data_IF_564594451014
#
_entry.id   IF_564594451014
#
_cell.length_a   1.000
_cell.length_b   1.000
_cell.length_c   1.000
_cell.angle_alpha   90.00
_cell.angle_beta   90.00
_cell.angle_gamma   90.00
#
_symmetry.space_group_name_H-M   'P 1'
#
loop_
_entity.id
_entity.type
_entity.pdbx_description
1 polymer ?
#
# COMPACT_ATOMS: atom_id res chain seq x y z
N UNK A 1 -10.54 -45.70 55.20
CA UNK A 1 -9.03 -46.28 54.73
C UNK A 1 -9.10 -45.80 53.66
N UNK A 2 -8.28 -44.88 53.25
CA UNK A 2 -7.68 -44.24 52.18
C UNK A 2 -7.36 -45.39 50.85
N UNK A 3 -7.94 -44.95 49.67
CA UNK A 3 -7.59 -46.02 48.50
C UNK A 3 -6.23 -44.97 47.74
N UNK A 4 -5.52 -46.54 47.75
CA UNK A 4 -4.33 -46.43 47.01
C UNK A 4 -4.57 -45.56 45.96
N UNK A 5 -3.78 -44.50 44.64
CA UNK A 5 -4.11 -44.00 43.68
C UNK A 5 -4.02 -44.94 42.56
N UNK A 6 -4.06 -46.16 41.34
CA UNK A 6 -3.94 -46.56 40.90
C UNK A 6 -2.70 -46.13 40.04
N UNK A 7 -1.92 -47.12 39.73
CA UNK A 7 -0.85 -46.52 38.56
C UNK A 7 -1.42 -46.24 37.13
N UNK A 8 -1.16 -44.77 36.54
CA UNK A 8 -1.98 -44.69 35.30
C UNK A 8 -1.47 -45.96 33.90
N UNK A 9 -2.20 -46.36 33.23
CA UNK A 9 -1.96 -47.20 32.51
C UNK A 9 -0.87 -46.34 31.14
N UNK A 10 -0.37 -47.80 30.62
CA UNK A 10 0.33 -47.40 29.57
C UNK A 10 -0.49 -46.99 28.28
N UNK A 11 -1.70 -47.12 28.01
CA UNK A 11 -2.43 -46.18 27.14
C UNK A 11 -2.43 -44.41 27.46
N UNK A 12 -2.87 -44.47 28.58
CA UNK A 12 -2.59 -43.17 29.65
C UNK A 12 -0.96 -42.26 29.13
N UNK A 13 -0.25 -42.76 29.69
CA UNK A 13 1.25 -42.63 29.52
C UNK A 13 1.56 -42.27 27.94
N UNK A 14 0.93 -43.04 27.49
CA UNK A 14 1.50 -42.79 25.68
C UNK A 14 0.43 -41.28 24.96
N UNK A 15 -0.85 -41.05 25.34
CA UNK A 15 -1.33 -40.29 24.72
C UNK A 15 -0.68 -38.85 25.53
N UNK A 16 -0.69 -38.64 26.85
CA UNK A 16 0.33 -37.78 27.70
C UNK A 16 1.19 -37.01 27.20
N UNK A 17 2.31 -38.27 26.81
CA UNK A 17 3.77 -37.74 25.83
C UNK A 17 3.20 -37.42 24.26
N UNK A 18 1.70 -37.63 23.35
CA UNK A 18 1.50 -37.33 22.24
C UNK A 18 1.19 -35.66 22.59
N UNK A 19 0.26 -35.51 23.65
CA UNK A 19 0.01 -34.40 23.89
C UNK A 19 1.11 -33.18 24.11
N UNK A 20 1.53 -33.54 24.87
CA UNK A 20 2.44 -32.69 24.97
C UNK A 20 3.56 -32.68 23.95
N UNK A 21 3.69 -33.27 23.18
CA UNK A 21 4.82 -33.62 21.88
C UNK A 21 4.09 -32.59 20.97
N UNK A 22 2.75 -32.71 20.48
CA UNK A 22 1.44 -31.77 20.13
C UNK A 22 1.83 -29.90 20.33
N UNK A 23 1.30 -30.28 22.06
CA UNK A 23 1.70 -28.73 22.52
C UNK A 23 3.47 -27.88 22.35
N UNK A 24 4.41 -28.46 22.44
CA UNK A 24 5.25 -27.96 22.13
C UNK A 24 5.20 -27.68 20.65
N UNK A 25 4.95 -28.26 19.50
CA UNK A 25 5.40 -28.24 17.96
C UNK A 25 4.20 -26.62 18.09
N UNK A 26 2.97 -26.71 18.84
CA UNK A 26 2.09 -25.64 18.65
C UNK A 26 2.83 -24.15 19.01
N UNK A 27 3.67 -24.57 20.06
CA UNK A 27 4.37 -23.22 20.80
C UNK A 27 5.45 -22.84 19.94
N UNK A 28 5.70 -23.30 19.35
CA UNK A 28 7.01 -23.30 18.19
C UNK A 28 6.57 -22.37 17.22
N UNK A 29 5.57 -23.02 16.84
CA UNK A 29 5.24 -22.45 15.40
C UNK A 29 4.40 -21.10 15.76
N UNK A 30 3.63 -21.04 16.92
CA UNK A 30 3.37 -19.87 17.46
C UNK A 30 4.44 -18.59 17.54
N UNK A 31 5.77 -18.87 18.39
CA UNK A 31 6.36 -18.52 18.66
C UNK A 31 7.25 -17.94 17.41
N UNK A 32 7.65 -18.64 16.64
CA UNK A 32 8.07 -18.53 14.70
C UNK A 32 6.63 -17.19 14.11
N UNK A 33 5.52 -17.24 14.00
CA UNK A 33 4.87 -16.96 13.33
C UNK A 33 4.70 -15.08 14.30
N UNK A 34 5.05 -15.24 15.78
CA UNK A 34 5.20 -13.91 16.06
C UNK A 34 6.56 -13.41 15.94
N UNK A 35 7.03 -14.14 15.73
CA UNK A 35 8.61 -13.33 15.34
C UNK A 35 8.36 -12.50 14.04
N UNK A 36 8.05 -13.69 13.39
CA UNK A 36 7.46 -12.63 11.82
C UNK A 36 6.92 -11.13 11.39
N UNK A 37 5.64 -11.75 12.67
CA UNK A 37 4.73 -10.47 12.64
C UNK A 37 5.70 -9.13 13.39
N UNK A 38 6.69 -9.33 14.47
CA UNK A 38 7.19 -8.47 14.76
C UNK A 38 8.47 -7.66 13.59
N UNK A 39 8.67 -8.80 13.03
CA UNK A 39 9.47 -7.77 11.55
C UNK A 39 8.81 -7.17 10.87
N UNK A 40 7.09 -7.76 10.62
CA UNK A 40 6.69 -6.75 9.52
C UNK A 40 6.54 -5.31 10.33
N UNK A 41 6.01 -5.32 11.37
CA UNK A 41 5.55 -4.62 12.40
C UNK A 41 6.72 -3.54 12.69
N UNK A 42 7.97 -3.82 12.49
CA UNK A 42 8.88 -2.66 12.66
C UNK A 42 9.14 -2.11 11.33
N UNK A 43 9.31 -2.92 10.08
CA UNK A 43 9.37 -2.42 9.21
C UNK A 43 8.02 -1.77 9.16
N UNK A 44 6.91 -1.95 8.46
CA UNK A 44 6.04 -1.04 8.50
C UNK A 44 6.32 0.44 9.57
N UNK A 45 6.80 0.38 10.75
CA UNK A 45 6.99 1.55 11.88
C UNK A 45 8.28 2.71 10.93
N UNK A 46 9.27 1.77 10.03
CA UNK A 46 10.18 2.32 9.62
C UNK A 46 9.49 3.27 8.62
N UNK A 47 8.33 2.14 7.45
CA UNK A 47 7.80 3.06 6.34
C UNK A 47 7.05 3.89 6.85
N UNK A 48 6.70 3.97 7.54
CA UNK A 48 5.72 5.57 8.33
C UNK A 48 6.57 6.42 8.88
N UNK A 49 7.55 6.38 9.49
CA UNK A 49 8.75 7.19 10.04
C UNK A 49 9.31 7.79 8.55
N UNK A 50 9.87 7.16 7.45
CA UNK A 50 10.08 7.83 6.47
C UNK A 50 9.13 8.23 5.80
N UNK A 51 7.88 7.90 5.72
CA UNK A 51 6.65 8.91 4.60
C UNK A 51 6.87 9.96 5.66
N UNK A 52 6.30 10.45 6.99
CA UNK A 52 6.69 11.47 8.13
C UNK A 52 7.84 12.45 7.30
N UNK A 53 9.13 11.81 7.41
CA UNK A 53 10.29 12.88 6.73
C UNK A 53 10.20 13.22 5.63
N UNK A 54 9.42 12.37 4.60
CA UNK A 54 9.09 13.00 3.65
C UNK A 54 8.61 14.35 3.49
N UNK A 55 7.04 13.68 4.16
CA UNK A 55 6.46 15.38 4.23
C UNK A 55 6.73 15.96 4.88
N UNK A 56 7.70 16.24 5.42
CA UNK A 56 8.78 17.79 5.95
C UNK A 56 10.24 17.76 5.14
N UNK A 57 9.62 17.47 3.73
CA UNK A 57 10.79 17.88 3.27
C UNK A 57 12.20 16.99 3.12
N UNK A 58 12.42 16.06 4.05
CA UNK A 58 13.83 15.61 4.48
C UNK A 58 14.21 14.69 4.12
N UNK A 59 15.62 14.27 3.69
CA UNK A 59 15.77 13.34 2.86
C UNK A 59 15.86 11.95 3.20
N UNK A 60 15.02 10.78 2.41
CA UNK A 60 15.11 9.20 2.44
C UNK A 60 16.21 8.88 2.36
N UNK A 61 17.58 8.42 3.90
CA UNK A 61 18.19 7.74 3.85
C UNK A 61 17.63 6.81 3.73
N UNK A 62 18.96 5.46 2.68
CA UNK A 62 18.51 4.00 3.26
C UNK A 62 19.23 3.59 4.35
N UNK A 63 18.21 3.66 5.69
CA UNK A 63 18.85 3.40 7.22
C UNK A 63 18.22 1.89 7.16
N UNK A 64 17.54 1.21 6.34
CA UNK A 64 16.87 -0.65 6.40
C UNK A 64 17.56 -1.19 7.01
N UNK A 65 17.50 -1.05 8.48
CA UNK A 65 17.77 -2.41 9.50
C UNK A 65 17.61 -3.91 8.99
N UNK A 66 16.38 -4.10 7.99
CA UNK A 66 16.06 -5.96 8.05
C UNK A 66 16.69 -6.04 6.66
N UNK A 67 16.86 -7.15 7.49
CA UNK A 67 17.39 -8.39 6.55
C UNK A 67 16.58 -9.08 5.69
N UNK A 68 16.15 -8.41 4.33
CA UNK A 68 14.96 -9.40 3.44
C UNK A 68 15.34 -10.15 2.44
N UNK A 69 14.97 -11.47 2.27
CA UNK A 69 15.34 -12.64 1.94
C UNK A 69 13.68 -12.92 0.65
N UNK A 70 13.98 -13.89 -0.10
CA UNK A 70 12.85 -14.80 -0.77
C UNK A 70 11.69 -14.98 0.13
N UNK A 71 12.48 -15.69 1.00
CA UNK A 71 11.16 -16.66 2.14
C UNK A 71 10.18 -15.54 2.96
N UNK A 72 10.89 -14.54 2.78
CA UNK A 72 10.34 -13.21 4.09
C UNK A 72 9.25 -13.24 3.66
N UNK A 73 8.17 -12.69 4.50
CA UNK A 73 7.10 -12.45 4.16
C UNK A 73 6.51 -11.41 3.28
N UNK A 74 5.44 -11.68 2.63
CA UNK A 74 4.75 -10.50 1.23
C UNK A 74 4.93 -9.38 1.72
N UNK A 75 4.56 -9.37 3.21
CA UNK A 75 4.40 -7.31 3.51
C UNK A 75 5.87 -6.92 3.77
N UNK A 76 6.49 -7.90 4.21
CA UNK A 76 8.07 -7.43 4.93
C UNK A 76 8.38 -7.12 3.23
N UNK A 77 8.41 -8.17 2.20
CA UNK A 77 9.45 -7.99 1.18
C UNK A 77 8.32 -6.34 0.37
N UNK A 78 7.13 -6.42 0.26
CA UNK A 78 6.94 -5.06 0.02
C UNK A 78 7.44 -3.63 0.84
N UNK A 79 6.78 -4.25 2.21
CA UNK A 79 7.10 -2.42 2.88
C UNK A 79 8.54 -2.15 2.16
N UNK A 80 9.65 -3.57 2.64
CA UNK A 80 10.67 -2.96 2.53
C UNK A 80 11.43 -2.52 0.91
N UNK A 81 10.61 -3.04 -0.12
CA UNK A 81 10.89 -2.75 -1.45
C UNK A 81 10.46 -1.38 -1.87
N UNK A 82 9.40 -0.97 -1.23
CA UNK A 82 8.58 0.71 -1.08
C UNK A 82 9.48 1.55 -0.79
N UNK A 83 10.58 1.24 0.95
CA UNK A 83 11.37 1.87 1.47
C UNK A 83 12.90 2.13 0.62
N UNK A 84 13.03 1.27 0.38
CA UNK A 84 14.58 1.41 -0.63
C UNK A 84 14.06 1.84 -1.55
N UNK A 85 13.05 1.78 -2.32
CA UNK A 85 12.72 2.80 -4.00
C UNK A 85 12.41 4.20 -3.40
N UNK A 86 12.04 4.06 -2.30
CA UNK A 86 11.79 6.00 -2.28
C UNK A 86 13.46 6.65 -1.68
N UNK A 87 14.54 5.78 -1.37
CA UNK A 87 15.43 6.18 -1.24
C UNK A 87 16.30 6.45 -2.58
N UNK A 88 16.21 5.67 -3.27
CA UNK A 88 16.80 5.30 -4.77
C UNK A 88 16.05 6.90 -5.36
N UNK A 89 15.09 7.64 -5.31
CA UNK A 89 14.51 8.88 -6.08
C UNK A 89 15.28 9.59 -6.50
N UNK A 90 15.67 9.78 -5.54
CA UNK A 90 16.71 10.99 -5.73
C UNK A 90 18.35 10.70 -6.27
N UNK A 91 19.05 9.81 -6.11
CA UNK A 91 19.94 8.24 -6.26
C UNK A 91 19.87 8.89 -8.08
N UNK A 92 21.32 8.26 -8.43
CA UNK A 92 21.72 8.73 -9.49
C UNK A 92 22.77 7.56 -10.66
N UNK A 93 22.80 7.19 -11.61
CA UNK A 93 23.66 6.30 -11.71
C UNK A 93 23.58 4.65 -12.30
N UNK A 94 24.33 3.88 -12.82
CA UNK A 94 24.13 2.50 -13.01
C UNK A 94 23.93 1.71 -11.80
N UNK A 95 24.05 1.88 -10.42
CA UNK A 95 23.51 0.76 -9.99
C UNK A 95 22.44 1.43 -9.38
N UNK A 96 21.80 2.38 -9.53
CA UNK A 96 20.33 2.56 -9.22
C UNK A 96 19.38 2.24 -9.97
N UNK A 97 19.60 1.54 -11.20
CA UNK A 97 19.21 0.46 -11.76
C UNK A 97 18.75 -0.66 -12.01
N UNK A 98 20.13 -1.39 -11.61
CA UNK A 98 20.21 -1.88 -10.92
C UNK A 98 19.69 -2.44 -9.67
N UNK A 99 19.82 -1.44 -8.70
CA UNK A 99 18.66 -1.89 -7.31
C UNK A 99 17.12 -1.78 -7.94
N UNK A 100 16.78 -1.05 -8.59
CA UNK A 100 15.52 -0.84 -8.84
C UNK A 100 15.05 -1.66 -9.79
N UNK A 101 15.87 -2.69 -10.17
CA UNK A 101 15.23 -3.93 -11.12
C UNK A 101 15.32 -4.99 -9.74
N UNK A 102 15.92 -4.91 -9.01
CA UNK A 102 16.13 -5.64 -7.71
C UNK A 102 14.85 -6.00 -6.76
N UNK A 103 14.62 -4.45 -6.41
CA UNK A 103 13.08 -4.26 -5.69
C UNK A 103 12.16 -4.76 -6.71
N UNK A 104 12.03 -4.33 -8.07
CA UNK A 104 10.74 -4.59 -8.68
C UNK A 104 10.61 -6.13 -9.17
N UNK A 105 11.45 -6.84 -9.14
CA UNK A 105 11.62 -8.30 -8.41
C UNK A 105 11.20 -8.79 -7.11
N UNK A 106 11.85 -8.08 -6.39
CA UNK A 106 10.97 -8.52 -4.41
C UNK A 106 9.60 -7.96 -4.84
N UNK A 107 9.21 -6.70 -5.07
CA UNK A 107 7.87 -6.97 -5.66
C UNK A 107 6.83 -8.08 -6.11
N UNK A 108 7.89 -8.74 -7.65
CA UNK A 108 7.31 -9.28 -8.05
C UNK A 108 6.84 -10.90 -7.35
N UNK A 109 7.32 -11.35 -6.24
CA UNK A 109 7.78 -12.30 -5.17
C UNK A 109 6.72 -12.10 -3.96
N UNK A 110 6.12 -10.49 -3.63
CA UNK A 110 5.14 -10.09 -2.91
C UNK A 110 3.66 -10.30 -3.79
N UNK A 111 3.77 -10.05 -4.98
CA UNK A 111 2.37 -10.15 -5.85
C UNK A 111 2.26 -11.39 -6.39
N UNK A 112 3.28 -12.31 -6.63
CA UNK A 112 3.04 -13.62 -6.54
C UNK A 112 2.54 -14.82 -5.79
N UNK A 113 2.75 -14.20 -4.59
CA UNK A 113 2.30 -14.74 -3.34
C UNK A 113 0.71 -14.19 -3.07
N UNK A 114 0.69 -12.94 -3.59
CA UNK A 114 -0.50 -12.61 -3.19
C UNK A 114 -1.03 -11.93 -4.40
N UNK A 115 -1.97 -12.75 -5.65
CA UNK A 115 -2.25 -11.76 -6.65
C UNK A 115 -2.98 -10.99 -7.16
N UNK A 116 -4.03 -10.65 -5.89
CA UNK A 116 -4.94 -9.65 -6.12
C UNK A 116 -4.80 -8.45 -4.91
N UNK A 117 -3.25 -8.31 -4.93
CA UNK A 117 -2.80 -7.53 -3.86
C UNK A 117 -2.67 -6.07 -3.87
N UNK A 118 -3.53 -5.37 -4.55
CA UNK A 118 -3.47 -3.94 -5.25
C UNK A 118 -2.58 -3.24 -4.63
N UNK A 119 -2.39 -3.30 -3.36
CA UNK A 119 -1.04 -2.53 -2.64
C UNK A 119 0.06 -2.15 -3.42
N UNK A 120 0.51 -4.08 -3.54
CA UNK A 120 1.78 -4.62 -4.36
C UNK A 120 1.71 -4.04 -5.82
N UNK A 121 0.76 -3.75 -6.29
CA UNK A 121 0.84 -3.58 -7.94
C UNK A 121 1.04 -2.10 -7.85
N UNK A 122 0.32 -1.18 -6.81
CA UNK A 122 0.88 0.37 -6.64
C UNK A 122 2.64 0.05 -6.71
N UNK A 123 3.13 -0.46 -5.65
CA UNK A 123 4.84 -0.48 -5.42
C UNK A 123 5.41 -1.08 -6.16
N UNK A 124 4.98 -1.53 -7.36
CA UNK A 124 5.24 -1.80 -7.97
C UNK A 124 5.39 -1.00 -9.62
N UNK A 125 4.32 -0.52 -9.65
CA UNK A 125 3.94 0.74 -10.92
C UNK A 125 4.65 1.93 -10.16
N UNK A 126 4.79 2.29 -9.08
CA UNK A 126 6.38 3.22 -8.18
C UNK A 126 7.42 3.01 -8.84
N UNK A 127 8.18 1.40 -8.58
CA UNK A 127 9.03 1.22 -8.73
C UNK A 127 9.18 1.36 -9.91
N UNK A 128 8.51 1.10 -10.86
CA UNK A 128 8.77 1.19 -12.60
C UNK A 128 8.59 2.53 -12.98
N UNK A 129 7.77 3.42 -12.09
CA UNK A 129 8.02 4.81 -12.47
C UNK A 129 9.52 5.67 -12.42
N UNK A 130 10.11 5.02 -11.39
CA UNK A 130 11.51 5.77 -11.50
C UNK A 130 12.91 5.14 -11.86
N UNK A 131 12.10 4.13 -12.78
CA UNK A 131 13.03 3.47 -13.81
C UNK A 131 13.12 4.57 -15.54
N UNK A 132 14.25 4.45 -16.06
CA UNK A 132 14.41 5.28 -17.38
C UNK A 132 14.08 4.07 -18.51
N UNK A 133 13.27 4.70 -19.43
CA UNK A 133 12.69 4.58 -20.95
C UNK A 133 11.60 3.98 -21.09
N UNK A 134 10.98 3.42 -22.23
CA UNK A 134 9.48 3.73 -22.51
C UNK A 134 9.04 2.20 -21.72
N UNK A 135 10.12 1.24 -21.63
CA UNK A 135 9.06 0.23 -21.39
C UNK A 135 8.74 -0.04 -20.06
N UNK A 136 9.51 0.40 -19.09
CA UNK A 136 9.44 0.79 -17.69
C UNK A 136 8.51 1.79 -17.23
N UNK A 137 7.99 2.68 -18.58
CA UNK A 137 6.74 3.37 -18.50
C UNK A 137 5.64 2.56 -18.56
N UNK A 138 5.69 1.59 -19.65
CA UNK A 138 4.54 0.73 -20.03
C UNK A 138 4.26 0.05 -19.00
N UNK A 139 5.22 -0.66 -18.29
CA UNK A 139 4.94 -1.83 -16.86
C UNK A 139 4.82 -1.11 -16.03
N UNK A 140 5.09 0.57 -15.75
CA UNK A 140 4.31 1.30 -14.89
C UNK A 140 2.45 1.61 -14.73
N UNK A 141 2.52 1.62 -15.99
CA UNK A 141 1.03 1.87 -16.34
C UNK A 141 0.30 0.76 -16.42
N UNK A 142 0.40 -0.56 -17.01
CA UNK A 142 0.06 -1.56 -16.58
C UNK A 142 -0.18 -2.40 -15.03
N UNK A 143 0.89 -2.02 -14.14
CA UNK A 143 0.98 -2.48 -12.82
C UNK A 143 -0.28 -1.39 -12.02
N UNK A 144 -0.60 0.15 -12.59
CA UNK A 144 -1.33 1.04 -12.12
C UNK A 144 -2.81 0.39 -12.61
N UNK A 145 -3.32 -0.03 -13.82
CA UNK A 145 -4.04 -0.53 -14.31
C UNK A 145 -4.78 -1.97 -13.23
N UNK A 146 -3.94 -2.48 -13.32
CA UNK A 146 -4.18 -4.10 -12.57
C UNK A 146 -4.47 -3.38 -10.69
N UNK A 147 -3.72 -2.44 -10.36
CA UNK A 147 -3.44 -1.65 -9.14
C UNK A 147 -5.38 -1.07 -8.93
N UNK A 148 -6.00 -0.65 -9.89
CA UNK A 148 -7.11 -0.44 -9.77
C UNK A 148 -8.20 -1.30 -10.06
N UNK A 149 -7.92 -2.71 -11.11
CA UNK A 149 -9.03 -3.56 -10.68
C UNK A 149 -8.44 -4.38 -9.80
N UNK A 150 -7.65 -4.90 -9.26
CA UNK A 150 -7.64 -5.59 -8.03
C UNK A 150 -8.53 -4.48 -6.26
N UNK A 151 -7.89 -3.35 -6.37
CA UNK A 151 -8.45 -2.28 -5.17
C UNK A 151 -8.91 -1.28 -5.66
N UNK A 152 -10.43 -1.03 -6.21
CA UNK A 152 -10.74 0.19 -6.33
C UNK A 152 -9.84 1.73 -5.83
N UNK A 153 -10.16 1.60 -4.18
CA UNK A 153 -10.04 2.78 -3.17
C UNK A 153 -8.80 2.20 -2.61
N UNK A 154 -7.56 2.94 -2.30
CA UNK A 154 -6.35 2.83 -1.46
C UNK A 154 -6.27 4.24 -0.43
N UNK A 155 -6.92 4.12 0.81
CA UNK A 155 -6.37 5.39 2.05
C UNK A 155 -5.07 5.86 1.23
N UNK A 156 -3.86 4.93 1.47
CA UNK A 156 -2.46 5.21 1.98
C UNK A 156 -1.78 5.90 1.03
N UNK A 157 -2.40 5.34 -0.16
CA UNK A 157 -1.54 5.06 -1.61
C UNK A 157 -2.57 5.82 -2.72
N UNK A 158 -3.64 6.28 -2.09
CA UNK A 158 -4.57 6.92 -3.16
C UNK A 158 -3.68 8.51 -4.25
N UNK A 159 -3.32 8.95 -3.11
CA UNK A 159 -2.83 10.48 -3.48
C UNK A 159 -1.04 9.99 -4.86
N UNK A 160 -0.59 9.03 -4.13
CA UNK A 160 0.10 8.62 -5.58
C UNK A 160 -0.22 8.39 -6.54
N UNK A 161 -1.33 6.87 -6.56
CA UNK A 161 -1.91 6.67 -7.68
C UNK A 161 -2.83 7.95 -8.59
N UNK A 162 -3.53 8.61 -7.90
CA UNK A 162 -4.60 9.06 -8.81
C UNK A 162 -3.98 10.66 -9.25
N UNK A 163 -2.48 10.92 -8.67
CA UNK A 163 -1.44 12.20 -9.39
C UNK A 163 -0.76 11.25 -10.19
N UNK A 164 -0.28 9.77 -10.58
CA UNK A 164 0.81 9.31 -10.94
C UNK A 164 -0.31 9.19 -12.52
N UNK A 165 -1.64 8.69 -12.29
CA UNK A 165 -2.42 8.59 -12.99
C UNK A 165 -2.88 9.60 -14.04
N UNK A 166 -3.27 10.70 -13.38
CA UNK A 166 -3.42 12.14 -13.85
C UNK A 166 -2.29 12.74 -14.86
N UNK A 167 -0.99 12.41 -14.36
CA UNK A 167 0.05 12.66 -14.89
C UNK A 167 0.49 11.98 -16.27
N UNK A 168 -0.26 10.76 -16.50
CA UNK A 168 -0.14 10.07 -17.54
C UNK A 168 -1.32 9.64 -18.19
N UNK A 169 -2.76 10.80 -18.23
CA UNK A 169 -3.91 10.50 -18.81
C UNK A 169 -3.86 10.30 -20.32
N UNK A 170 -3.20 10.88 -20.99
CA UNK A 170 -3.80 9.87 -21.85
C UNK A 170 -3.09 8.51 -22.68
N UNK A 171 -2.73 8.02 -21.78
CA UNK A 171 -1.74 6.92 -21.74
C UNK A 171 -3.04 5.91 -21.55
N UNK A 172 -4.01 6.41 -20.62
CA UNK A 172 -5.04 5.24 -19.73
C UNK A 172 -5.92 4.94 -20.31
N UNK A 173 -6.14 3.38 -20.59
CA UNK A 173 -7.23 3.23 -21.34
C UNK A 173 -8.48 3.93 -19.94
N UNK A 174 -10.06 4.09 -20.56
CA UNK A 174 -11.06 4.60 -20.15
C UNK A 174 -11.54 3.78 -18.74
N UNK A 175 -11.36 2.31 -18.41
CA UNK A 175 -11.30 1.93 -17.25
C UNK A 175 -10.41 2.40 -15.97
N UNK A 176 -9.29 2.92 -16.35
CA UNK A 176 -8.10 3.40 -15.34
C UNK A 176 -8.55 5.17 -15.15
N UNK A 177 -8.95 5.36 -15.97
CA UNK A 177 -9.37 6.89 -16.51
C UNK A 177 -10.44 7.39 -15.47
N UNK A 178 -11.60 6.37 -15.22
CA UNK A 178 -13.15 6.51 -14.33
C UNK A 178 -12.64 6.06 -12.67
N UNK A 179 -11.73 5.05 -12.52
CA UNK A 179 -11.14 4.58 -11.49
C UNK A 179 -10.35 5.80 -10.93
N UNK A 180 -9.81 6.17 -11.47
CA UNK A 180 -8.49 7.33 -10.93
C UNK A 180 -9.52 8.76 -10.83
N UNK A 181 -10.40 8.88 -11.30
CA UNK A 181 -10.99 9.89 -11.02
C UNK A 181 -12.28 9.72 -9.84
N UNK A 182 -13.07 8.72 -9.71
CA UNK A 182 -13.66 8.26 -8.57
C UNK A 182 -12.96 8.16 -7.27
N UNK A 183 -11.67 7.97 -7.31
CA UNK A 183 -10.82 7.12 -6.21
C UNK A 183 -10.16 9.50 -5.60
N UNK A 184 -9.89 10.31 -6.84
CA UNK A 184 -9.91 11.68 -6.60
C UNK A 184 -10.70 12.23 -6.19
N UNK A 185 -12.10 11.92 -6.45
CA UNK A 185 -13.44 12.48 -5.34
C UNK A 185 -13.63 11.82 -4.52
N UNK A 186 -13.31 10.87 -3.82
CA UNK A 186 -13.69 10.35 -2.50
C UNK A 186 -12.14 10.62 -1.42
N UNK A 187 -10.83 10.65 -2.35
CA UNK A 187 -9.98 11.09 -1.48
C UNK A 187 -10.13 12.73 -1.23
N UNK A 188 -10.62 13.42 -1.89
CA UNK A 188 -10.89 15.36 -1.90
C UNK A 188 -11.93 15.21 -1.11
N UNK A 189 -13.02 13.86 -0.86
CA UNK A 189 -13.48 14.38 0.66
C UNK A 189 -13.40 14.07 1.92
N UNK A 190 -12.42 12.90 1.92
CA UNK A 190 -12.07 12.17 3.26
C UNK A 190 -10.77 13.37 3.83
N UNK A 191 -10.13 14.10 2.52
CA UNK A 191 -9.17 14.94 3.29
C UNK A 191 -9.42 16.20 2.11
N UNK A 192 -9.46 17.63 3.00
CA UNK A 192 -9.51 18.82 2.58
C UNK A 192 -7.91 19.20 1.94
N UNK A 193 -7.28 18.75 3.03
CA UNK A 193 -5.51 19.04 2.29
C UNK A 193 -5.04 18.47 0.84
N UNK A 194 -5.81 16.84 0.64
CA UNK A 194 -5.39 16.15 -0.38
C UNK A 194 -6.46 16.36 -1.98
N UNK A 195 -7.83 17.40 -1.36
CA UNK A 195 -8.06 18.13 -2.13
C UNK A 195 -7.08 19.31 -2.87
N UNK A 196 -6.79 19.85 -2.27
CA UNK A 196 -5.84 20.53 -3.06
C UNK A 196 -4.89 20.24 -3.68
N UNK A 197 -4.16 19.26 -3.44
CA UNK A 197 -2.67 18.86 -4.02
C UNK A 197 -3.40 18.12 -5.60
N UNK A 198 -4.71 17.22 -5.70
CA UNK A 198 -5.44 16.90 -6.56
C UNK A 198 -5.70 17.78 -7.69
N UNK A 199 -6.30 18.54 -7.26
CA UNK A 199 -6.65 19.61 -8.47
C UNK A 199 -5.20 20.12 -8.79
N UNK A 200 -4.89 20.52 -8.06
CA UNK A 200 -3.29 20.74 -8.62
C UNK A 200 -2.35 20.31 -9.80
N UNK A 201 -2.39 18.81 -8.88
CA UNK A 201 -1.53 17.25 -10.07
C UNK A 201 -3.02 17.97 -11.47
N UNK A 202 -3.95 17.75 -11.01
CA UNK A 202 -5.10 17.58 -12.13
C UNK A 202 -5.00 18.62 -13.34
N UNK A 203 -4.52 19.95 -12.68
CA UNK A 203 -4.87 21.15 -13.65
C UNK A 203 -4.25 21.62 -15.06
N UNK A 204 -3.45 20.97 -15.38
CA UNK A 204 -2.47 21.12 -16.89
C UNK A 204 -2.60 19.33 -17.25
N UNK A 205 -3.20 18.99 -17.04
CA UNK A 205 -3.72 17.49 -17.53
C UNK A 205 -5.36 17.36 -17.99
N UNK A 206 -5.75 16.78 -19.10
CA UNK A 206 -6.45 16.07 -19.91
C UNK A 206 -7.59 15.82 -18.64
N UNK A 207 -7.08 14.87 -17.79
CA UNK A 207 -8.06 14.61 -16.52
C UNK A 207 -8.68 15.77 -15.61
N UNK A 208 -8.07 17.51 -16.00
CA UNK A 208 -9.23 18.03 -15.13
C UNK A 208 -10.23 18.21 -15.59
N UNK A 209 -10.79 18.04 -16.30
CA UNK A 209 -12.44 18.78 -16.85
C UNK A 209 -13.19 17.37 -16.38
N UNK A 210 -12.98 15.78 -16.19
CA UNK A 210 -13.59 15.07 -15.55
C UNK A 210 -13.48 14.57 -14.31
N UNK A 211 -12.56 15.50 -13.78
CA UNK A 211 -12.65 15.32 -12.35
C UNK A 211 -13.46 16.35 -11.94
N UNK A 212 -13.42 17.48 -11.96
CA UNK A 212 -14.13 19.09 -12.00
C UNK A 212 -15.61 18.68 -12.10
N UNK A 213 -16.52 17.96 -13.33
CA UNK A 213 -17.54 17.71 -13.34
C UNK A 213 -18.09 16.41 -12.37
N UNK A 214 -17.21 15.33 -12.12
CA UNK A 214 -17.47 14.17 -11.28
C UNK A 214 -17.32 14.93 -9.75
N UNK A 215 -16.79 15.89 -9.47
CA UNK A 215 -16.87 16.43 -7.88
C UNK A 215 -17.91 17.45 -8.00
N UNK A 216 -18.46 18.06 -9.23
CA UNK A 216 -19.72 18.85 -8.98
C UNK A 216 -20.55 18.10 -8.74
N UNK A 217 -20.75 17.35 -9.54
CA UNK A 217 -21.79 16.15 -9.69
C UNK A 217 -22.12 15.43 -7.98
N UNK A 218 -21.11 15.27 -7.95
CA UNK A 218 -21.17 14.70 -5.78
C UNK A 218 -21.55 15.75 -4.82
N UNK A 219 -21.37 16.66 -4.98
CA UNK A 219 -21.42 17.79 -4.52
C UNK A 219 -22.77 18.46 -4.53
N UNK A 220 -23.58 18.58 -5.95
CA UNK A 220 -24.98 18.45 -5.90
C UNK A 220 -25.57 17.37 -5.17
N UNK A 221 -25.31 16.63 -5.03
CA UNK A 221 -26.22 14.86 -4.01
C UNK A 221 -25.65 14.96 -2.87
N UNK A 222 -24.98 15.48 -2.30
CA UNK A 222 -24.43 16.03 -1.08
C UNK A 222 -26.14 16.64 -0.18
N UNK A 223 -26.42 16.14 0.75
CA UNK A 223 -27.81 16.57 1.20
C UNK A 223 -27.50 17.67 2.03
N UNK A 224 -26.31 18.26 2.47
CA UNK A 224 -25.73 19.61 3.31
C UNK A 224 -26.06 21.00 2.19
N UNK A 225 -25.93 20.42 0.88
CA UNK A 225 -26.06 21.31 -0.41
C UNK A 225 -27.01 22.15 0.11
N UNK A 226 -28.28 21.53 0.34
CA UNK A 226 -29.40 22.38 0.35
C UNK A 226 -29.82 22.71 1.79
N UNK A 227 -29.31 21.88 2.34
CA UNK A 227 -29.85 22.51 4.45
C UNK A 227 -29.15 23.37 4.63
N UNK A 228 -28.07 24.38 3.86
CA UNK A 228 -27.69 25.36 4.55
C UNK A 228 -29.04 26.35 4.44
N UNK A 229 -29.12 27.12 5.42
CA UNK A 229 -30.63 27.84 5.25
C UNK A 229 -29.90 29.01 5.40
N UNK A 230 -30.54 29.53 3.89
CA UNK A 230 -30.22 30.73 3.40
C UNK A 230 -30.50 32.00 4.29
N UNK A 231 -29.11 32.31 5.35
CA UNK A 231 -29.18 33.47 5.95
C UNK A 231 -29.67 34.67 4.99
N UNK A 232 -31.21 35.11 5.56
CA UNK A 232 -31.53 36.32 4.73
C UNK A 232 -30.51 37.46 5.49
N UNK A 233 -29.58 38.16 5.24
CA UNK A 233 -29.01 39.18 5.39
C UNK A 233 -30.30 40.55 5.73
N UNK A 234 -31.05 40.70 6.24
CA UNK A 234 -31.37 41.64 6.29
C UNK A 234 -30.91 42.79 6.02
N UNK A 235 -31.19 43.64 4.98
CA UNK A 235 -30.77 44.85 4.27
C UNK A 235 -31.23 45.74 5.85
N UNK A 236 -30.16 46.39 6.82
CA UNK A 236 -30.23 47.77 6.97
C UNK A 236 -30.26 48.75 6.38
#
# INVERSE_FOLDING_TARGET
MPRRPEAPSDRARRFACIAIGLLGITTVVAAALWLQERTVASSDTQLQAQTLALFRNDDASDTSLVKVDASSPPRLLLSDALYRARALRRAKGTDREAALTALSRQADLAIEARPHWGQAWVVKAYIESLQQGPDHRQLGLAALSRSYADSPFLRDAAGWRVTFALGHWDELDAFVRARAIEEAVWLSRVDGGSRRAIFAAARNTNGYQPLVLRWRDMRLSDGDYFAAPVVRRDPD
#
